data_IF_043679334925
#
_entry.id   IF_043679334925
#
_cell.length_a   1.000
_cell.length_b   1.000
_cell.length_c   1.000
_cell.angle_alpha   90.00
_cell.angle_beta   90.00
_cell.angle_gamma   90.00
#
_symmetry.space_group_name_H-M   'P 1'
#
loop_
_entity.id
_entity.type
_entity.pdbx_description
1 polymer ?
#
# COMPACT_ATOMS: atom_id res chain seq x y z
N UNK A 1 -31.17 2.41 19.12
CA UNK A 1 -31.20 3.12 18.71
C UNK A 1 -30.45 4.16 17.38
N UNK A 2 -30.28 3.53 16.06
CA UNK A 2 -29.13 4.30 15.16
C UNK A 2 -29.26 5.32 14.92
N UNK A 3 -27.69 6.58 15.53
CA UNK A 3 -28.05 7.52 15.43
C UNK A 3 -27.17 7.62 13.92
N UNK A 4 -27.68 8.22 12.96
CA UNK A 4 -26.73 8.10 11.42
C UNK A 4 -26.20 9.45 11.30
N UNK A 5 -26.22 10.36 12.22
CA UNK A 5 -25.53 11.77 12.38
C UNK A 5 -24.22 11.46 13.24
N UNK A 6 -23.93 10.32 13.92
CA UNK A 6 -22.78 9.98 14.48
C UNK A 6 -22.13 9.28 13.53
N UNK A 7 -22.85 8.85 12.92
CA UNK A 7 -22.05 7.55 11.66
C UNK A 7 -21.29 8.52 10.61
N UNK A 8 -22.35 9.09 9.83
CA UNK A 8 -21.91 10.27 8.78
C UNK A 8 -20.64 11.31 9.84
N UNK A 9 -20.96 11.69 10.69
CA UNK A 9 -19.94 12.77 11.47
C UNK A 9 -18.17 11.44 11.15
N UNK A 10 -18.21 10.37 11.50
CA UNK A 10 -17.33 9.58 11.69
C UNK A 10 -16.71 9.57 10.63
N UNK A 11 -17.62 9.34 9.35
CA UNK A 11 -16.83 8.97 7.87
C UNK A 11 -16.47 10.46 7.54
N UNK A 12 -16.88 11.57 7.29
CA UNK A 12 -16.10 12.57 7.73
C UNK A 12 -15.12 13.07 8.11
N UNK A 13 -14.65 12.18 9.59
CA UNK A 13 -13.22 12.29 10.37
C UNK A 13 -12.80 11.64 9.75
N UNK A 14 -12.68 10.56 9.25
CA UNK A 14 -11.85 9.90 8.52
C UNK A 14 -11.12 10.22 7.34
N UNK A 15 -12.06 10.83 6.10
CA UNK A 15 -11.79 11.78 5.06
C UNK A 15 -10.92 12.63 5.56
N UNK A 16 -10.38 13.36 6.69
CA UNK A 16 -9.63 14.26 6.74
C UNK A 16 -7.94 14.15 6.60
N UNK A 17 -7.45 15.02 5.95
CA UNK A 17 -5.69 14.58 6.14
C UNK A 17 -5.12 14.52 7.54
N UNK A 18 -5.41 15.47 8.23
CA UNK A 18 -5.23 15.83 9.69
C UNK A 18 -5.62 14.63 10.58
N UNK A 19 -6.69 13.58 10.46
CA UNK A 19 -6.72 12.75 10.92
C UNK A 19 -5.64 11.04 10.67
N UNK A 20 -6.26 10.92 9.22
CA UNK A 20 -5.36 10.46 9.12
C UNK A 20 -3.66 10.19 8.65
N UNK A 21 -2.91 11.41 8.76
CA UNK A 21 -1.23 11.49 8.16
C UNK A 21 -0.67 11.23 9.56
N UNK A 22 -1.31 11.32 10.21
CA UNK A 22 -0.16 10.72 11.84
C UNK A 22 -0.77 9.33 12.33
N UNK A 23 -1.71 8.60 11.59
CA UNK A 23 -1.77 7.02 11.71
C UNK A 23 -0.90 6.64 10.49
N UNK A 24 -0.85 7.23 9.50
CA UNK A 24 0.32 6.72 8.47
C UNK A 24 1.35 6.92 9.22
N UNK A 25 1.84 8.11 9.55
CA UNK A 25 3.71 8.31 10.54
C UNK A 25 3.33 7.01 10.96
N UNK A 26 2.61 6.75 11.84
CA UNK A 26 3.02 5.92 13.33
C UNK A 26 2.63 4.22 12.57
N UNK A 27 2.17 3.90 11.64
CA UNK A 27 2.28 2.89 10.87
C UNK A 27 3.38 2.26 10.22
N UNK A 28 3.89 3.88 9.49
CA UNK A 28 5.06 3.92 8.31
C UNK A 28 6.68 3.58 9.41
N UNK A 29 6.42 4.31 10.38
CA UNK A 29 7.62 4.35 11.42
C UNK A 29 7.68 2.69 12.21
N UNK A 30 6.63 1.95 12.77
CA UNK A 30 6.97 0.90 12.79
C UNK A 30 7.21 -0.05 11.69
N UNK A 31 6.73 0.06 10.81
CA UNK A 31 7.08 -1.19 9.72
C UNK A 31 9.14 -0.50 8.90
N UNK A 32 9.52 0.77 9.28
CA UNK A 32 10.54 1.28 9.33
C UNK A 32 11.40 -0.05 10.42
N UNK A 33 10.90 0.00 11.82
CA UNK A 33 11.72 -0.51 11.90
C UNK A 33 11.63 -2.43 12.24
N UNK A 34 11.17 -2.60 11.12
CA UNK A 34 11.11 -4.33 10.78
C UNK A 34 11.99 -4.40 9.41
N UNK A 35 12.89 -5.41 9.51
CA UNK A 35 13.57 -5.45 8.47
C UNK A 35 13.28 -5.56 7.22
N UNK A 36 13.66 -5.20 6.15
CA UNK A 36 13.59 -5.50 5.05
C UNK A 36 13.43 -6.99 4.43
N UNK A 37 11.57 -7.20 4.20
CA UNK A 37 11.21 -8.42 3.72
C UNK A 37 11.28 -9.51 4.71
N UNK A 38 11.70 -9.13 6.12
CA UNK A 38 11.62 -9.99 7.09
C UNK A 38 9.88 -10.96 7.22
N UNK A 39 9.64 -11.56 7.86
CA UNK A 39 8.41 -12.47 8.60
C UNK A 39 7.46 -10.84 9.03
N UNK A 40 7.73 -10.18 10.06
CA UNK A 40 7.27 -8.78 10.53
C UNK A 40 6.93 -7.71 9.71
N UNK A 41 7.91 -7.71 8.82
CA UNK A 41 7.22 -6.32 7.60
C UNK A 41 5.81 -7.20 6.66
N UNK A 42 6.38 -8.20 6.02
CA UNK A 42 5.17 -9.10 5.40
C UNK A 42 3.86 -9.01 6.48
N UNK A 43 4.05 -9.83 7.41
CA UNK A 43 2.45 -10.06 8.15
C UNK A 43 1.99 -8.36 8.76
N UNK A 44 2.63 -7.25 8.05
CA UNK A 44 2.42 -5.75 8.56
C UNK A 44 1.58 -5.16 7.36
N UNK A 45 2.62 -5.88 6.23
CA UNK A 45 1.71 -5.28 4.58
C UNK A 45 0.77 -6.19 4.55
N UNK A 46 0.48 -7.04 5.06
CA UNK A 46 -0.53 -8.20 4.54
C UNK A 46 -1.73 -7.61 5.70
N UNK A 47 -1.31 -7.53 6.95
CA UNK A 47 -2.72 -7.32 7.68
C UNK A 47 -3.27 -5.70 7.13
N UNK A 48 -2.49 -4.63 7.01
CA UNK A 48 -2.55 -2.98 6.52
C UNK A 48 -3.18 -3.43 5.28
N UNK A 49 -2.17 -3.74 4.54
CA UNK A 49 -2.93 -3.78 3.00
C UNK A 49 -4.48 -5.13 3.01
N UNK A 50 -4.48 -5.69 3.89
CA UNK A 50 -5.80 -6.37 3.47
C UNK A 50 -6.57 -5.61 4.49
N UNK A 51 -6.54 -4.62 5.64
CA UNK A 51 -7.08 -3.76 6.22
C UNK A 51 -7.96 -2.72 5.36
N UNK A 52 -7.05 -1.86 4.71
CA UNK A 52 -7.23 -1.01 3.63
C UNK A 52 -7.94 -1.50 2.35
N UNK A 53 -7.84 -3.19 1.91
CA UNK A 53 -8.60 -3.69 1.00
C UNK A 53 -10.16 -3.55 1.79
N UNK A 54 -10.20 -4.09 2.56
CA UNK A 54 -11.41 -4.33 3.38
C UNK A 54 -12.38 -3.04 3.49
N UNK A 55 -11.84 -2.07 3.89
CA UNK A 55 -12.32 -0.78 3.91
C UNK A 55 -12.16 -0.14 2.65
N UNK A 56 -12.07 -0.31 1.62
CA UNK A 56 -12.07 -0.15 0.32
C UNK A 56 -13.82 -0.84 -0.34
N UNK A 57 -13.74 -1.83 0.02
CA UNK A 57 -14.88 -2.48 -0.41
C UNK A 57 -15.94 -2.23 0.96
N UNK A 58 -15.86 -1.70 2.00
CA UNK A 58 -16.98 -1.51 2.51
C UNK A 58 -18.16 -0.50 1.81
N UNK A 59 -19.26 -0.81 2.20
CA UNK A 59 -20.11 0.07 1.52
C UNK A 59 -20.27 1.83 2.35
N UNK A 60 -19.73 1.63 3.53
CA UNK A 60 -19.76 2.48 4.29
C UNK A 60 -18.69 4.18 4.17
N UNK A 61 -17.79 3.17 3.10
CA UNK A 61 -16.53 4.38 2.85
C UNK A 61 -17.19 5.24 1.94
N UNK A 62 -16.97 6.75 1.89
CA UNK A 62 -17.38 7.53 1.40
C UNK A 62 -16.96 7.29 -0.16
N UNK A 63 -17.10 6.33 -1.63
CA UNK A 63 -16.59 6.69 -2.87
C UNK A 63 -17.04 7.20 -3.33
N UNK A 64 -15.78 7.69 -4.49
CA UNK A 64 -15.81 7.62 -5.63
C UNK A 64 -17.17 7.54 -6.53
N UNK A 65 -17.98 8.01 -7.80
CA UNK A 65 -18.28 7.70 -8.49
C UNK A 65 -17.12 6.97 -9.74
N UNK A 66 -16.86 5.53 -9.55
CA UNK A 66 -15.81 5.08 -10.48
C UNK A 66 -16.14 5.37 -11.71
N UNK A 67 -14.75 5.56 -12.65
CA UNK A 67 -15.11 6.02 -14.66
C UNK A 67 -16.24 4.67 -14.71
N UNK A 68 -17.28 5.08 -15.52
CA UNK A 68 -18.10 3.76 -16.24
C UNK A 68 -17.08 2.42 -17.13
N UNK A 69 -15.89 3.16 -17.68
CA UNK A 69 -14.93 2.31 -17.84
C UNK A 69 -13.48 2.85 -17.70
N UNK A 70 -12.40 1.46 -17.56
CA UNK A 70 -11.11 2.06 -17.49
C UNK A 70 -10.75 2.82 -19.02
N UNK A 71 -9.93 3.64 -18.68
CA UNK A 71 -9.10 4.00 -19.75
C UNK A 71 -8.57 2.78 -20.75
N UNK A 72 -8.29 2.78 -21.92
CA UNK A 72 -7.35 2.21 -22.78
C UNK A 72 -5.70 1.83 -22.36
N UNK A 73 -5.27 3.19 -21.65
CA UNK A 73 -4.07 3.15 -21.51
C UNK A 73 -3.83 2.40 -19.95
N UNK A 74 -5.02 2.04 -19.35
CA UNK A 74 -4.68 1.51 -17.82
C UNK A 74 -4.26 0.06 -18.02
N UNK A 75 -4.54 -0.62 -19.07
CA UNK A 75 -4.16 -1.47 -19.69
C UNK A 75 -2.10 -1.75 -19.90
N UNK A 76 -1.75 -0.67 -19.80
CA UNK A 76 -0.40 -0.79 -19.84
C UNK A 76 0.43 -0.73 -18.69
N UNK A 77 -0.29 -0.39 -18.26
CA UNK A 77 0.21 -0.73 -16.16
C UNK A 77 0.44 -2.27 -15.99
N UNK A 78 -0.06 -3.28 -16.90
CA UNK A 78 0.13 -4.44 -16.43
C UNK A 78 1.42 -4.98 -16.99
N UNK A 79 1.90 -4.25 -18.62
CA UNK A 79 3.09 -4.70 -18.85
C UNK A 79 4.25 -4.24 -17.97
N UNK A 80 4.72 -3.16 -17.28
CA UNK A 80 6.11 -3.37 -16.13
C UNK A 80 5.76 -4.24 -14.85
N UNK A 81 4.20 -4.24 -14.39
CA UNK A 81 4.02 -5.12 -13.36
C UNK A 81 4.27 -6.67 -13.59
N UNK A 82 4.21 -7.31 -15.10
CA UNK A 82 4.22 -7.99 -15.32
C UNK A 82 5.71 -8.60 -15.82
N UNK A 83 6.27 -7.93 -16.29
CA UNK A 83 7.59 -7.79 -16.71
C UNK A 83 8.30 -7.69 -15.29
N UNK A 84 7.86 -7.08 -14.05
CA UNK A 84 8.44 -7.38 -12.94
C UNK A 84 8.53 -8.45 -12.76
N UNK A 85 7.20 -8.93 -12.46
CA UNK A 85 6.70 -10.56 -11.68
C UNK A 85 7.47 -11.60 -12.05
N UNK A 86 7.62 -11.31 -14.04
CA UNK A 86 8.34 -12.76 -14.30
C UNK A 86 10.12 -12.77 -14.64
N UNK A 87 10.41 -11.43 -14.01
CA UNK A 87 11.97 -11.22 -13.75
C UNK A 87 12.04 -11.55 -12.26
N UNK A 88 11.28 -11.09 -11.37
CA UNK A 88 11.57 -11.61 -10.07
C UNK A 88 11.42 -12.91 -9.85
N UNK A 89 9.95 -13.83 -10.58
CA UNK A 89 10.06 -14.80 -10.33
C UNK A 89 10.90 -15.93 -10.79
N UNK A 90 12.04 -15.64 -11.95
CA UNK A 90 12.67 -16.41 -12.73
C UNK A 90 13.87 -16.17 -11.97
N UNK A 91 14.08 -15.05 -11.49
CA UNK A 91 15.48 -15.20 -10.53
C UNK A 91 15.39 -15.31 -9.42
N UNK A 92 14.10 -15.71 -9.15
CA UNK A 92 13.77 -16.23 -7.76
C UNK A 92 13.72 -18.25 -7.71
N UNK A 93 13.63 -18.14 -9.04
CA UNK A 93 13.96 -19.89 -9.29
C UNK A 93 15.14 -19.74 -9.32
N UNK A 94 15.87 -19.52 -10.51
CA UNK A 94 17.05 -19.38 -10.84
C UNK A 94 18.16 -18.78 -10.42
N UNK A 95 17.91 -17.95 -9.90
CA UNK A 95 19.00 -16.46 -9.28
C UNK A 95 20.23 -17.08 -9.04
N UNK A 96 21.11 -16.56 -9.47
CA UNK A 96 22.70 -16.78 -8.30
C UNK A 96 23.20 -15.48 -8.04
N UNK A 97 24.23 -15.33 -7.13
CA UNK A 97 24.45 -13.90 -6.72
C UNK A 97 25.39 -13.07 -7.46
N UNK A 98 24.92 -13.38 -9.18
CA UNK A 98 25.77 -13.13 -10.20
C UNK A 98 24.01 -11.82 -10.44
N UNK A 99 23.15 -12.64 -10.74
CA UNK A 99 21.89 -12.18 -10.57
C UNK A 99 20.53 -12.71 -9.78
N UNK A 100 20.78 -11.37 -9.06
CA UNK A 100 19.90 -11.09 -7.65
C UNK A 100 18.29 -10.79 -8.26
N UNK A 101 17.62 -11.26 -7.23
CA UNK A 101 16.65 -10.60 -7.92
C UNK A 101 16.07 -9.01 -7.51
N UNK A 102 14.95 -8.53 -7.96
CA UNK A 102 15.20 -6.98 -7.92
C UNK A 102 14.60 -6.95 -6.34
N UNK A 103 14.42 -7.60 -5.98
CA UNK A 103 13.56 -7.32 -4.32
C UNK A 103 15.06 -7.39 -3.40
N UNK A 104 16.31 -8.26 -3.67
CA UNK A 104 17.45 -7.67 -3.28
C UNK A 104 18.16 -6.65 -3.99
N UNK A 105 17.71 -6.55 -5.06
CA UNK A 105 18.48 -5.06 -5.35
C UNK A 105 17.97 -4.20 -4.85
N UNK A 106 16.78 -4.12 -4.17
CA UNK A 106 16.20 -2.76 -3.48
C UNK A 106 16.71 -3.11 -2.18
N UNK A 107 17.45 -4.42 -1.72
CA UNK A 107 17.69 -4.19 -0.44
C UNK A 107 18.19 -3.17 0.59
N UNK A 108 19.69 -2.93 -0.46
CA UNK A 108 20.67 -1.99 0.20
C UNK A 108 19.95 -0.42 0.44
N UNK A 109 18.69 0.07 -0.48
CA UNK A 109 18.02 1.26 -0.22
C UNK A 109 17.33 0.97 0.95
N UNK A 110 16.50 0.21 1.07
CA UNK A 110 15.59 -0.43 1.68
C UNK A 110 16.07 -0.74 3.16
N UNK A 111 17.67 -1.40 3.81
CA UNK A 111 18.30 -1.05 4.53
C UNK A 111 18.11 0.13 5.62
N UNK A 112 18.10 1.25 5.30
CA UNK A 112 17.60 2.52 5.12
C UNK A 112 16.81 2.45 6.37
N UNK A 113 16.35 2.92 7.40
CA UNK A 113 15.54 2.84 8.50
C UNK A 113 14.19 3.99 7.61
N UNK A 114 14.49 5.18 7.88
CA UNK A 114 13.90 6.17 7.28
C UNK A 114 13.33 6.01 5.66
N UNK A 115 14.06 5.21 4.64
CA UNK A 115 13.82 4.94 3.47
C UNK A 115 12.31 3.67 3.48
N UNK A 116 12.89 2.71 4.27
CA UNK A 116 11.70 1.87 4.39
C UNK A 116 10.37 2.63 5.06
N UNK A 117 10.55 3.75 6.30
CA UNK A 117 9.64 4.26 6.99
C UNK A 117 8.93 5.12 5.26
N UNK A 118 9.94 5.75 4.69
CA UNK A 118 9.06 6.63 3.67
C UNK A 118 8.21 6.01 2.52
N UNK A 119 9.12 4.24 2.32
CA UNK A 119 7.96 3.67 1.28
C UNK A 119 7.05 3.54 1.88
N UNK A 120 6.57 3.01 3.28
CA UNK A 120 5.25 2.51 3.76
C UNK A 120 4.57 3.95 4.12
N UNK A 121 5.06 5.44 4.33
CA UNK A 121 4.24 6.30 4.67
C UNK A 121 3.42 6.47 3.04
N UNK A 122 4.26 6.52 1.96
CA UNK A 122 4.10 6.39 0.55
C UNK A 122 2.63 6.09 0.24
N UNK A 123 3.57 4.48 0.33
CA UNK A 123 2.19 3.71 0.06
C UNK A 123 0.56 3.26 0.54
N UNK A 124 0.80 4.05 1.73
CA UNK A 124 -0.60 4.06 2.34
C UNK A 124 -1.21 5.55 2.23
N UNK A 125 -0.59 6.60 1.98
CA UNK A 125 -1.20 7.85 1.23
C UNK A 125 -1.60 7.79 -0.34
N UNK A 126 -0.34 6.75 -1.34
CA UNK A 126 -1.33 6.20 -2.26
C UNK A 126 -2.46 6.38 -1.99
N UNK A 127 -2.61 4.92 -1.76
CA UNK A 127 -3.97 4.06 -1.42
C UNK A 127 -4.96 5.37 -0.51
N UNK A 128 -4.65 5.90 0.22
CA UNK A 128 -5.90 7.04 0.84
C UNK A 128 -6.32 7.85 -0.43
N UNK A 129 -4.99 8.39 -1.35
CA UNK A 129 -5.26 9.39 -2.44
C UNK A 129 -5.97 8.73 -3.43
N UNK A 130 -6.13 7.72 -3.67
CA UNK A 130 -7.00 6.75 -4.56
C UNK A 130 -8.40 7.02 -4.29
N UNK A 131 -8.92 6.64 -2.65
CA UNK A 131 -10.21 6.46 -2.47
C UNK A 131 -10.96 7.61 -1.66
N UNK A 132 -9.98 8.76 -1.43
CA UNK A 132 -10.81 9.87 -1.10
C UNK A 132 -11.10 11.25 -2.37
N UNK A 133 -10.44 10.88 -3.74
CA UNK A 133 -10.64 11.74 -4.47
C UNK A 133 -12.17 11.03 -5.18
#
# INVERSE_FOLDING_TARGET
MDRPELVAEVDRAWARPVVMTPVFVLIALVGGASPSFGLRANLLVLTTGGALFWLGMSPHAPRRTSPPRLARGAVWWLVPLLLFGVVEGATFLNGTYAYPTLSRLADPVLEHYWARAGAYYGWLWAFWAMVRR
#
